data_IF_194849187399
#
_entry.id   IF_194849187399
#
_cell.length_a   1.000
_cell.length_b   1.000
_cell.length_c   1.000
_cell.angle_alpha   90.00
_cell.angle_beta   90.00
_cell.angle_gamma   90.00
#
_symmetry.space_group_name_H-M   'P 1'
#
loop_
_entity.id
_entity.type
_entity.pdbx_description
1 polymer ?
#
# COMPACT_ATOMS: atom_id res chain seq x y z
N UNK A 1 -3.81 -7.02 -13.84
CA UNK A 1 -4.55 -6.16 -12.74
C UNK A 1 -6.23 -7.27 -13.88
N UNK A 2 -7.02 -7.09 -12.45
CA UNK A 2 -8.52 -7.62 -12.82
C UNK A 2 -8.92 -6.33 -13.97
N UNK A 3 -8.97 -4.84 -13.71
CA UNK A 3 -9.64 -3.85 -14.57
C UNK A 3 -8.58 -2.77 -14.60
N UNK A 4 -8.06 -3.35 -15.69
CA UNK A 4 -6.95 -3.21 -16.41
C UNK A 4 -7.14 -1.73 -17.63
N UNK A 5 -8.51 -1.12 -17.49
CA UNK A 5 -9.03 0.44 -17.48
C UNK A 5 -8.71 0.95 -16.44
N UNK A 6 -7.98 0.88 -15.15
CA UNK A 6 -7.57 1.33 -13.98
C UNK A 6 -6.55 1.07 -13.72
N UNK A 7 -5.59 0.57 -14.97
CA UNK A 7 -4.22 0.40 -14.62
C UNK A 7 -3.41 1.83 -14.67
N UNK A 8 -2.57 2.45 -13.80
CA UNK A 8 -2.31 3.27 -13.94
C UNK A 8 -0.30 2.65 -14.22
N UNK A 9 0.14 2.84 -15.82
CA UNK A 9 1.67 2.26 -15.95
C UNK A 9 2.74 3.51 -16.01
N UNK A 10 2.04 5.07 -16.50
CA UNK A 10 3.15 6.19 -16.30
C UNK A 10 3.93 6.08 -14.77
N UNK A 11 5.13 5.88 -14.58
CA UNK A 11 6.22 5.79 -13.48
C UNK A 11 6.36 6.92 -12.76
N UNK A 12 6.04 8.41 -13.62
CA UNK A 12 5.69 9.58 -12.64
C UNK A 12 4.75 9.50 -11.71
N UNK A 13 3.56 9.54 -12.71
CA UNK A 13 1.89 9.38 -11.71
C UNK A 13 2.22 7.67 -10.09
N UNK A 14 2.97 6.93 -10.70
CA UNK A 14 3.33 6.25 -9.69
C UNK A 14 3.60 6.99 -8.54
N UNK A 15 4.98 7.48 -8.88
CA UNK A 15 6.13 8.40 -8.33
C UNK A 15 4.96 8.91 -7.48
N UNK A 16 4.40 9.79 -8.01
CA UNK A 16 3.62 10.81 -7.34
C UNK A 16 2.80 10.38 -6.39
N UNK A 17 2.09 9.26 -6.59
CA UNK A 17 1.36 8.39 -5.76
C UNK A 17 1.97 8.36 -4.46
N UNK A 18 3.32 7.21 -4.50
CA UNK A 18 4.00 7.38 -3.41
C UNK A 18 4.81 8.47 -2.64
N UNK A 19 4.88 9.40 -3.19
CA UNK A 19 5.32 10.86 -2.58
C UNK A 19 3.89 11.36 -1.89
N UNK A 20 2.74 11.36 -1.97
CA UNK A 20 1.96 12.10 -1.67
C UNK A 20 1.09 11.23 -0.67
N UNK A 21 1.32 9.91 -0.50
CA UNK A 21 0.49 8.97 0.65
C UNK A 21 1.67 8.81 1.49
N UNK A 22 0.66 8.71 3.08
CA UNK A 22 1.51 9.13 3.98
C UNK A 22 1.94 8.17 5.27
N UNK A 23 1.54 7.00 4.54
CA UNK A 23 1.84 5.75 5.61
C UNK A 23 1.58 4.76 4.65
N UNK A 24 2.27 3.56 5.05
CA UNK A 24 1.76 1.99 4.10
C UNK A 24 1.54 1.24 4.89
N UNK A 25 0.90 0.41 4.41
CA UNK A 25 0.60 -1.03 5.18
C UNK A 25 1.69 -2.15 4.66
N UNK A 26 2.61 -2.37 5.51
CA UNK A 26 3.73 -3.43 5.29
C UNK A 26 3.18 -4.93 5.37
N UNK A 27 3.08 -5.60 4.62
CA UNK A 27 2.92 -6.97 4.52
C UNK A 27 4.53 -8.00 4.73
N UNK A 28 4.20 -8.80 5.73
CA UNK A 28 4.95 -10.14 5.95
C UNK A 28 4.52 -11.26 6.44
N UNK A 29 4.59 -11.85 6.40
CA UNK A 29 4.53 -13.27 6.52
C UNK A 29 5.24 -14.02 7.88
N UNK A 30 4.48 -14.48 8.31
CA UNK A 30 4.97 -15.49 10.03
C UNK A 30 4.64 -16.68 9.92
N UNK A 31 4.99 -17.77 9.35
CA UNK A 31 5.59 -18.68 9.15
C UNK A 31 4.16 -18.88 7.64
N UNK A 32 3.17 -19.28 8.08
CA UNK A 32 1.67 -19.42 7.35
C UNK A 32 1.01 -18.15 7.37
N UNK A 33 0.76 -17.39 7.82
CA UNK A 33 0.26 -16.40 8.58
C UNK A 33 0.69 -15.31 7.85
N UNK A 34 -0.36 -14.20 7.46
CA UNK A 34 0.22 -12.62 7.29
C UNK A 34 0.25 -11.83 8.07
N UNK A 35 0.84 -11.12 8.26
CA UNK A 35 0.85 -9.98 8.88
C UNK A 35 1.07 -8.13 8.57
N UNK A 36 0.14 -7.62 9.19
CA UNK A 36 0.37 -6.42 8.31
C UNK A 36 0.52 -5.10 9.20
N UNK A 37 1.47 -4.57 8.97
CA UNK A 37 1.29 -3.29 10.18
C UNK A 37 1.58 -2.11 9.20
N UNK A 38 1.24 -0.75 9.67
CA UNK A 38 0.75 0.65 8.86
C UNK A 38 2.19 1.26 9.35
N UNK A 39 2.67 1.49 9.15
CA UNK A 39 4.35 2.60 8.99
C UNK A 39 4.07 3.66 8.08
N UNK A 40 4.38 4.95 8.46
CA UNK A 40 5.01 5.97 7.94
C UNK A 40 6.72 5.45 7.52
N UNK A 41 6.60 6.18 6.01
CA UNK A 41 7.51 5.87 5.32
C UNK A 41 7.97 7.18 4.51
N UNK A 42 9.27 6.90 3.56
CA UNK A 42 9.94 7.74 2.69
C UNK A 42 10.06 7.66 1.28
N UNK A 43 9.44 8.16 0.82
CA UNK A 43 10.17 7.48 -1.08
C UNK A 43 11.38 8.15 -2.05
N UNK A 44 12.03 7.68 -2.02
CA UNK A 44 13.29 8.41 -2.76
C UNK A 44 13.97 7.38 -3.66
N UNK A 45 14.10 7.59 -5.06
CA UNK A 45 14.84 7.35 -6.20
C UNK A 45 14.57 5.59 -6.18
N UNK A 46 13.57 5.48 -5.89
CA UNK A 46 13.01 4.18 -5.99
C UNK A 46 12.89 3.21 -5.15
N UNK A 47 13.63 3.90 -4.00
CA UNK A 47 13.12 2.87 -2.22
C UNK A 47 12.25 3.51 -1.56
N UNK A 48 11.48 2.78 -0.88
CA UNK A 48 10.83 3.15 0.50
C UNK A 48 11.87 3.17 1.85
N UNK A 49 11.90 4.07 2.95
CA UNK A 49 12.60 3.97 3.80
C UNK A 49 11.29 4.13 4.93
N UNK A 50 11.51 3.53 5.99
CA UNK A 50 10.55 3.20 6.76
C UNK A 50 11.89 3.53 8.17
N UNK A 51 10.93 4.10 8.73
CA UNK A 51 11.68 4.40 10.39
C UNK A 51 10.92 3.69 11.35
N UNK A 52 11.90 3.14 12.25
CA UNK A 52 11.24 2.27 13.36
C UNK A 52 13.08 1.69 14.46
N UNK A 53 12.18 1.02 15.77
CA UNK A 53 12.66 0.75 16.44
C UNK A 53 13.71 -0.31 16.38
N UNK A 54 15.22 -0.20 16.85
CA UNK A 54 16.31 -1.45 16.52
C UNK A 54 15.94 -2.76 16.73
N UNK A 55 14.49 -3.23 17.15
CA UNK A 55 14.14 -4.21 17.60
C UNK A 55 12.52 -4.47 17.80
N UNK A 56 12.03 -5.42 17.56
CA UNK A 56 10.27 -5.91 17.71
C UNK A 56 10.30 -6.85 16.20
N UNK A 57 8.68 -6.89 16.77
CA UNK A 57 8.24 -8.53 16.05
C UNK A 57 8.51 -8.34 14.48
N UNK A 58 7.91 -7.09 13.45
CA UNK A 58 8.09 -6.95 12.10
C UNK A 58 9.73 -6.97 11.79
N UNK A 59 10.67 -6.94 12.80
CA UNK A 59 11.80 -6.71 12.40
C UNK A 59 12.65 -8.16 12.36
N UNK A 60 11.61 -9.14 13.90
CA UNK A 60 12.05 -10.56 13.47
C UNK A 60 11.64 -11.37 12.94
N UNK A 61 10.86 -10.91 12.01
CA UNK A 61 10.05 -11.61 11.21
C UNK A 61 10.47 -11.51 9.53
N UNK A 62 11.06 -9.97 9.17
CA UNK A 62 11.84 -10.00 8.02
C UNK A 62 13.14 -10.13 8.11
N UNK A 63 13.67 -10.68 9.33
CA UNK A 63 15.18 -11.08 9.71
C UNK A 63 15.15 -12.79 9.02
N UNK A 64 13.99 -13.39 9.44
CA UNK A 64 13.53 -15.03 9.32
C UNK A 64 13.15 -15.12 7.40
N UNK A 65 12.29 -14.05 7.21
CA UNK A 65 11.68 -13.96 6.11
C UNK A 65 12.08 -12.46 5.41
N UNK A 66 12.31 -12.15 4.44
CA UNK A 66 12.24 -10.86 4.20
C UNK A 66 11.84 -10.83 2.64
N UNK A 67 11.02 -11.40 2.13
CA UNK A 67 9.75 -11.21 1.32
C UNK A 67 8.90 -10.45 1.95
N UNK A 68 8.53 -9.12 1.78
CA UNK A 68 7.66 -8.52 1.75
C UNK A 68 6.69 -8.39 0.54
N UNK A 69 5.71 -7.29 1.15
CA UNK A 69 4.49 -6.40 0.10
C UNK A 69 4.66 -5.04 0.78
N UNK A 70 4.33 -4.39 -0.20
CA UNK A 70 3.77 -2.93 0.29
C UNK A 70 2.63 -2.77 -0.48
N UNK A 71 1.35 -1.63 -0.11
CA UNK A 71 0.43 -1.19 -0.15
C UNK A 71 0.69 0.11 0.37
N UNK A 72 0.07 0.79 -0.68
CA UNK A 72 -0.24 2.03 -0.29
C UNK A 72 -1.55 2.88 -1.07
N UNK A 73 -2.00 3.83 -0.40
CA UNK A 73 -3.54 4.47 -0.92
C UNK A 73 -3.67 5.77 -0.54
N UNK A 74 -4.39 6.08 -1.48
CA UNK A 74 -4.73 8.27 -1.57
C UNK A 74 -5.79 7.71 -1.33
N UNK A 75 -7.08 7.89 -0.70
CA UNK A 75 -8.72 7.56 -0.91
C UNK A 75 -8.98 9.26 -0.91
N UNK A 76 -9.93 9.34 -1.83
CA UNK A 76 -10.85 10.16 -2.20
C UNK A 76 -12.39 9.96 -1.06
N UNK A 77 -12.78 10.73 0.23
CA UNK A 77 -13.52 10.57 0.66
C UNK A 77 -15.14 10.85 0.14
N UNK A 78 -14.85 10.99 -1.37
CA UNK A 78 -16.48 10.61 -1.95
C UNK A 78 -16.67 9.17 -2.36
N UNK A 79 -17.37 8.71 -1.92
CA UNK A 79 -17.96 7.53 -1.89
C UNK A 79 -19.39 7.69 -3.48
N UNK A 80 -18.93 6.66 -4.25
CA UNK A 80 -20.22 6.81 -5.16
C UNK A 80 -21.08 5.88 -4.58
N UNK A 81 -22.38 6.15 -3.94
CA UNK A 81 -23.55 6.39 -3.26
C UNK A 81 -24.76 6.53 -4.15
N UNK A 82 -24.77 6.94 -4.98
CA UNK A 82 -25.55 8.00 -5.84
C UNK A 82 -26.71 6.28 -6.38
N UNK A 83 -26.26 5.29 -6.58
CA UNK A 83 -27.07 3.86 -7.00
C UNK A 83 -27.17 3.29 -6.07
N UNK A 84 -29.27 3.34 -6.32
CA UNK A 84 -29.39 2.06 -4.56
C UNK A 84 -29.01 0.89 -4.81
N UNK A 85 -27.75 0.08 -6.06
CA UNK A 85 -27.94 -1.38 -6.02
C UNK A 85 -26.02 -1.30 -5.65
N UNK A 86 -25.98 -1.70 -4.18
CA UNK A 86 -25.01 -2.03 -3.40
C UNK A 86 -23.74 -2.65 -4.40
N UNK A 87 -24.13 -3.31 -5.15
CA UNK A 87 -22.54 -3.73 -6.43
C UNK A 87 -21.76 -2.43 -7.11
N UNK A 88 -22.55 -1.24 -7.04
CA UNK A 88 -21.84 -0.38 -8.05
C UNK A 88 -21.66 0.78 -6.79
N UNK A 89 -21.47 0.37 -5.55
CA UNK A 89 -20.89 1.12 -4.48
C UNK A 89 -19.36 1.10 -4.65
N UNK A 90 -18.54 2.06 -4.95
CA UNK A 90 -17.37 2.27 -5.11
C UNK A 90 -16.71 3.48 -4.42
N UNK A 91 -15.30 3.51 -3.69
CA UNK A 91 -14.68 4.88 -3.83
C UNK A 91 -13.69 4.85 -4.91
N UNK A 92 -13.56 6.18 -5.23
CA UNK A 92 -12.43 6.80 -6.01
C UNK A 92 -11.12 6.59 -4.49
N UNK A 93 -10.21 6.03 -5.59
CA UNK A 93 -8.56 6.18 -4.91
C UNK A 93 -7.57 6.40 -6.09
N UNK A 94 -6.55 6.06 -5.32
CA UNK A 94 -5.30 5.74 -6.11
C UNK A 94 -4.69 4.69 -5.29
N UNK A 95 -4.17 3.37 -5.97
CA UNK A 95 -2.91 2.99 -4.88
C UNK A 95 -1.81 2.28 -5.61
N UNK A 96 -1.03 2.04 -5.10
CA UNK A 96 0.73 1.09 -5.69
C UNK A 96 0.57 0.07 -4.36
N UNK A 97 1.07 -0.56 -5.03
CA UNK A 97 1.58 -2.42 -4.67
C UNK A 97 2.80 -3.00 -4.89
N UNK A 98 3.44 -3.43 -4.03
CA UNK A 98 4.67 -3.99 -4.85
C UNK A 98 5.29 -4.69 -3.48
#
# INVERSE_FOLDING_TARGET
MRRTDREIKDIKEIEAILNEARYLHLGLVDEDQPYVVPMNYAYTNGCLYLHCAREGYKLDLIKKNNKVCFQVDIVNPKINKEDERPCEWGMFYKSVIG
#
